data_IF_375552994399
#
_entry.id   IF_375552994399
#
_cell.length_a   1.000
_cell.length_b   1.000
_cell.length_c   1.000
_cell.angle_alpha   90.00
_cell.angle_beta   90.00
_cell.angle_gamma   90.00
#
_symmetry.space_group_name_H-M   'P 1'
#
loop_
_entity.id
_entity.type
_entity.pdbx_description
1 polymer ?
#
# COMPACT_ATOMS: atom_id res chain seq x y z
N UNK A 1 -25.20 -25.62 22.60
CA UNK A 1 -26.16 -24.50 21.13
C UNK A 1 -24.94 -23.48 22.13
N UNK A 2 -24.74 -22.69 20.61
CA UNK A 2 -23.86 -22.88 19.21
C UNK A 2 -23.31 -21.38 18.98
N UNK A 3 -22.06 -22.07 18.20
CA UNK A 3 -21.70 -20.68 18.10
C UNK A 3 -21.84 -20.30 16.54
N UNK A 4 -22.79 -19.25 16.28
CA UNK A 4 -22.71 -18.40 15.59
C UNK A 4 -23.03 -17.13 16.04
N UNK A 5 -22.57 -15.60 16.14
CA UNK A 5 -22.63 -15.31 14.49
C UNK A 5 -21.01 -14.28 14.74
N UNK A 6 -20.06 -14.98 14.73
CA UNK A 6 -18.43 -14.28 14.52
C UNK A 6 -17.36 -14.18 12.95
N UNK A 7 -18.75 -14.31 12.40
CA UNK A 7 -17.94 -14.51 10.88
C UNK A 7 -19.18 -13.44 9.70
N UNK A 8 -19.56 -12.54 10.16
CA UNK A 8 -20.00 -11.47 9.23
C UNK A 8 -18.64 -10.37 9.15
N UNK A 9 -17.48 -11.26 8.67
CA UNK A 9 -16.14 -10.13 8.38
C UNK A 9 -16.32 -9.27 7.30
N UNK A 10 -17.00 -8.27 7.51
CA UNK A 10 -16.08 -7.14 7.35
C UNK A 10 -15.75 -7.22 4.95
N UNK A 11 -16.75 -7.31 4.71
CA UNK A 11 -17.33 -7.20 3.06
C UNK A 11 -17.46 -5.85 3.49
N UNK A 12 -16.12 -4.82 3.24
CA UNK A 12 -16.16 -3.22 3.52
C UNK A 12 -16.79 -3.25 1.94
N UNK A 13 -17.67 -3.03 1.41
CA UNK A 13 -18.33 -2.52 -0.07
C UNK A 13 -17.92 -1.42 -0.31
N UNK A 14 -16.09 -1.60 -0.48
CA UNK A 14 -15.79 0.33 -0.93
C UNK A 14 -16.44 0.10 -2.18
N UNK A 15 -17.16 0.94 -2.62
CA UNK A 15 -18.16 1.74 -3.83
C UNK A 15 -17.66 2.29 -4.55
N UNK A 16 -16.56 2.98 -3.69
CA UNK A 16 -16.42 4.13 -4.45
C UNK A 16 -14.39 4.05 -4.75
N UNK A 17 -14.15 4.42 -5.63
CA UNK A 17 -12.80 4.83 -6.11
C UNK A 17 -11.99 5.49 -5.45
N UNK A 18 -10.88 5.57 -4.63
CA UNK A 18 -10.04 6.42 -4.20
C UNK A 18 -9.22 7.27 -5.06
N UNK A 19 -8.95 8.27 -4.78
CA UNK A 19 -8.23 9.36 -6.06
C UNK A 19 -7.00 8.87 -5.79
N UNK A 20 -5.65 8.01 -6.53
CA UNK A 20 -4.55 7.89 -6.03
C UNK A 20 -3.70 8.86 -5.81
N UNK A 21 -4.02 10.26 -6.59
CA UNK A 21 -3.54 11.68 -6.70
C UNK A 21 -3.51 12.20 -5.42
N UNK A 22 -4.51 12.06 -4.60
CA UNK A 22 -4.67 12.67 -3.40
C UNK A 22 -3.27 11.76 -2.49
N UNK A 23 -3.05 10.48 -2.53
CA UNK A 23 -2.43 9.20 -1.76
C UNK A 23 -1.21 9.46 -2.01
N UNK A 24 -0.98 8.86 -3.78
CA UNK A 24 0.65 8.23 -3.75
C UNK A 24 1.17 9.79 -4.32
N UNK A 25 2.82 9.29 -4.09
CA UNK A 25 3.95 10.41 -4.37
C UNK A 25 4.05 10.44 -5.99
N UNK A 26 4.64 11.14 -6.59
CA UNK A 26 4.95 11.05 -8.22
C UNK A 26 5.31 9.58 -9.01
N UNK A 27 6.12 8.78 -8.16
CA UNK A 27 6.73 7.85 -8.23
C UNK A 27 5.31 7.09 -8.22
N UNK A 28 4.81 7.08 -6.88
CA UNK A 28 3.51 5.68 -6.57
C UNK A 28 2.52 5.75 -7.89
N UNK A 29 2.47 6.98 -8.55
CA UNK A 29 1.59 6.87 -9.07
C UNK A 29 1.47 6.47 -10.82
N UNK A 30 3.20 6.68 -11.06
CA UNK A 30 3.82 6.07 -12.00
C UNK A 30 3.98 4.39 -11.85
N UNK A 31 3.78 3.88 -10.86
CA UNK A 31 3.84 2.35 -10.59
C UNK A 31 2.61 1.79 -10.67
N UNK A 32 1.16 2.97 -10.10
CA UNK A 32 -0.23 2.74 -10.19
C UNK A 32 -0.82 2.59 -11.67
N UNK A 33 -0.50 3.49 -12.65
CA UNK A 33 -0.91 3.71 -13.61
C UNK A 33 -0.07 2.65 -14.69
N UNK A 34 1.20 2.13 -14.04
CA UNK A 34 1.75 1.16 -14.98
C UNK A 34 0.88 -0.48 -14.87
N UNK A 35 0.87 -0.52 -13.38
CA UNK A 35 0.01 -1.72 -13.25
C UNK A 35 -0.88 -2.31 -13.73
N UNK A 36 -2.04 -0.85 -13.53
CA UNK A 36 -3.30 -0.58 -13.76
C UNK A 36 -3.46 -1.02 -15.47
N UNK A 37 -2.59 -0.05 -16.39
CA UNK A 37 -2.65 -0.65 -17.62
C UNK A 37 -2.41 -1.91 -18.25
N UNK A 38 -2.19 -2.62 -17.17
CA UNK A 38 -2.07 -3.94 -17.92
C UNK A 38 -3.36 -4.77 -17.29
N UNK A 39 -4.43 -4.35 -17.05
CA UNK A 39 -5.10 -5.16 -16.57
C UNK A 39 -6.79 -4.54 -17.17
N UNK A 40 -7.41 -5.02 -17.91
CA UNK A 40 -8.54 -4.32 -18.36
C UNK A 40 -9.52 -4.41 -17.48
N UNK A 41 -9.68 -5.13 -16.25
CA UNK A 41 -11.16 -4.82 -15.25
C UNK A 41 -10.55 -4.66 -14.32
N UNK A 42 -9.44 -4.04 -13.67
CA UNK A 42 -9.98 -3.72 -12.30
C UNK A 42 -10.95 -3.34 -11.40
N UNK A 43 -11.27 -4.12 -10.31
CA UNK A 43 -12.40 -4.12 -9.68
C UNK A 43 -11.80 -2.73 -8.64
N UNK A 44 -13.19 -2.39 -8.10
CA UNK A 44 -13.44 -1.09 -6.25
C UNK A 44 -11.99 -1.32 -5.90
N UNK A 45 -12.09 -2.84 -5.69
CA UNK A 45 -11.64 -3.40 -4.27
C UNK A 45 -9.87 -3.42 -4.49
N UNK A 46 -9.67 -4.19 -5.89
CA UNK A 46 -8.23 -4.04 -6.34
C UNK A 46 -7.72 -2.88 -6.02
N UNK A 47 -8.41 -1.57 -7.01
CA UNK A 47 -8.17 -0.40 -6.91
C UNK A 47 -7.26 0.15 -5.67
N UNK A 48 -8.33 0.10 -4.71
CA UNK A 48 -8.16 0.59 -3.61
C UNK A 48 -7.17 -0.18 -2.90
N UNK A 49 -7.26 -1.00 -2.75
CA UNK A 49 -5.53 -2.01 -2.14
C UNK A 49 -4.25 -1.78 -2.81
N UNK A 50 -4.59 -1.67 -4.16
CA UNK A 50 -3.25 -1.01 -4.61
C UNK A 50 -2.80 0.05 -4.14
N UNK A 51 -3.73 0.90 -4.20
CA UNK A 51 -3.10 2.03 -3.86
C UNK A 51 -2.52 1.88 -2.05
N UNK A 52 -3.50 1.51 -1.46
CA UNK A 52 -2.84 0.79 0.05
C UNK A 52 -1.88 1.01 0.03
N UNK A 53 -1.29 -0.86 -0.92
CA UNK A 53 -0.09 -1.06 -0.75
C UNK A 53 1.22 -0.36 -1.58
N UNK A 54 1.44 0.63 -2.72
CA UNK A 54 1.65 1.31 -2.82
C UNK A 54 1.91 2.01 -1.59
N UNK A 55 0.90 3.15 -1.04
CA UNK A 55 1.75 3.75 0.10
C UNK A 55 1.96 3.16 1.14
N UNK A 56 1.85 2.23 1.53
CA UNK A 56 2.82 0.87 2.71
C UNK A 56 3.86 0.93 2.07
N UNK A 57 4.48 0.62 1.05
CA UNK A 57 5.87 0.13 0.03
C UNK A 57 7.02 1.61 0.44
N UNK A 58 5.98 2.94 0.06
CA UNK A 58 7.10 3.86 -0.02
C UNK A 58 7.15 4.37 1.60
N UNK A 59 6.37 4.34 2.44
CA UNK A 59 6.41 4.77 3.99
C UNK A 59 7.76 3.88 4.58
N UNK A 60 7.75 2.14 3.74
CA UNK A 60 8.52 1.14 4.78
C UNK A 60 10.04 1.57 4.11
N UNK A 61 10.46 1.93 2.81
CA UNK A 61 11.43 2.12 2.13
C UNK A 61 11.95 3.62 2.51
N UNK A 62 10.83 4.93 2.89
CA UNK A 62 11.51 5.76 3.49
C UNK A 62 12.30 5.89 5.19
N UNK A 63 11.47 5.02 5.65
CA UNK A 63 11.94 4.05 7.41
C UNK A 63 13.14 3.41 7.15
N UNK A 64 13.55 2.47 6.13
CA UNK A 64 14.79 1.59 5.69
C UNK A 64 15.88 3.19 5.48
N UNK A 65 15.58 4.69 5.12
CA UNK A 65 16.58 4.83 4.78
C UNK A 65 16.67 6.20 5.64
N UNK A 66 16.90 5.63 6.96
CA UNK A 66 17.32 6.60 7.80
C UNK A 66 18.70 6.34 8.34
N UNK A 67 20.02 6.53 7.45
CA UNK A 67 21.01 6.23 7.58
C UNK A 67 21.27 7.01 8.86
N UNK A 68 21.05 6.35 9.76
CA UNK A 68 21.76 6.75 11.40
C UNK A 68 23.07 7.16 10.74
N UNK A 69 24.01 8.90 10.92
CA UNK A 69 25.11 8.87 10.88
C UNK A 69 25.80 8.35 11.96
N UNK A 70 25.26 7.56 12.70
CA UNK A 70 26.50 6.62 13.63
C UNK A 70 27.01 5.46 13.36
N UNK A 71 26.33 4.55 12.31
CA UNK A 71 26.42 3.11 11.43
C UNK A 71 28.10 3.22 11.51
N UNK A 72 28.96 3.92 11.03
CA UNK A 72 30.18 3.96 10.33
C UNK A 72 31.18 3.89 11.36
N UNK A 73 30.86 3.49 12.60
CA UNK A 73 31.96 3.63 13.73
C UNK A 73 32.46 2.40 14.60
N UNK A 74 32.16 1.31 14.18
CA UNK A 74 32.22 -0.02 14.65
C UNK A 74 33.04 -1.21 13.93
N UNK A 75 33.28 -0.97 12.60
CA UNK A 75 33.88 -1.78 12.04
C UNK A 75 35.66 -1.53 11.69
N UNK A 76 35.84 -0.70 12.47
CA UNK A 76 37.53 -0.95 12.00
C UNK A 76 37.67 0.40 14.00
N UNK A 77 38.20 -0.96 14.59
CA UNK A 77 39.08 -1.02 15.81
C UNK A 77 39.11 -2.66 16.28
#
# INVERSE_FOLDING_TARGET
MSFKSLEEGIVSNETHRFDPTVTLSKEGLEIFYDIVSKYDNVTTKEWNDLIKYIRFLSLNFEQSFIPSKNTYKCILN
#
